data_IF_322382510508
#
_entry.id   IF_322382510508
#
_cell.length_a   1.000
_cell.length_b   1.000
_cell.length_c   1.000
_cell.angle_alpha   90.00
_cell.angle_beta   90.00
_cell.angle_gamma   90.00
#
_symmetry.space_group_name_H-M   'P 1'
#
loop_
_entity.id
_entity.type
_entity.pdbx_description
1 polymer ?
#
# COMPACT_ATOMS: atom_id res chain seq x y z
N UNK A 1 -13.69 6.97 20.75
CA UNK A 1 -13.36 6.20 18.96
C UNK A 1 -13.07 8.08 18.44
N UNK A 2 -11.81 8.54 18.79
CA UNK A 2 -11.32 9.65 17.67
C UNK A 2 -11.24 9.71 16.63
N UNK A 3 -12.56 10.15 16.18
CA UNK A 3 -12.67 10.14 14.72
C UNK A 3 -11.64 11.15 14.16
N UNK A 4 -10.68 11.30 13.52
CA UNK A 4 -9.61 12.11 12.26
C UNK A 4 -10.74 12.68 11.39
N UNK A 5 -10.87 14.08 12.15
CA UNK A 5 -11.87 14.88 11.33
C UNK A 5 -11.32 14.75 9.30
N UNK A 6 -12.39 14.52 8.91
CA UNK A 6 -12.11 14.55 6.96
C UNK A 6 -11.72 13.03 6.09
N UNK A 7 -12.06 11.76 6.99
CA UNK A 7 -12.44 10.94 6.79
C UNK A 7 -13.47 10.54 6.98
N UNK A 8 -14.10 9.50 5.54
CA UNK A 8 -15.36 8.55 5.85
C UNK A 8 -15.70 7.64 6.71
N UNK A 9 -17.01 7.95 6.87
CA UNK A 9 -17.70 6.17 8.09
C UNK A 9 -17.34 5.39 7.64
N UNK A 10 -16.84 4.92 5.99
CA UNK A 10 -17.50 4.13 5.76
C UNK A 10 -15.75 3.38 4.83
N UNK A 11 -15.61 2.22 5.27
CA UNK A 11 -14.30 1.54 4.70
C UNK A 11 -13.71 1.80 2.94
N UNK A 12 -13.38 2.24 3.16
CA UNK A 12 -12.74 2.72 1.51
C UNK A 12 -12.48 1.61 0.42
N UNK A 13 -12.19 0.08 0.81
CA UNK A 13 -12.41 -0.94 0.30
C UNK A 13 -13.29 -0.99 -0.40
N UNK A 14 -13.88 -1.49 -2.18
CA UNK A 14 -14.66 -1.55 -2.58
C UNK A 14 -15.57 -3.03 -2.26
N UNK A 15 -16.84 -2.61 -2.28
CA UNK A 15 -17.84 -3.66 -1.44
C UNK A 15 -17.96 -3.88 -0.10
N UNK A 16 -17.15 -3.02 0.61
CA UNK A 16 -17.06 -2.82 2.16
C UNK A 16 -17.71 -2.20 2.82
N UNK A 17 -18.97 -2.15 3.17
CA UNK A 17 -19.38 -1.58 4.53
C UNK A 17 -19.24 -1.45 5.73
N UNK A 18 -18.22 -1.66 6.25
CA UNK A 18 -17.79 -1.74 7.63
C UNK A 18 -17.49 -0.53 8.31
N UNK A 19 -17.70 -0.05 9.12
CA UNK A 19 -17.27 0.87 9.78
C UNK A 19 -15.55 1.05 9.99
N UNK A 20 -15.71 2.71 9.35
CA UNK A 20 -13.87 3.06 9.89
C UNK A 20 -13.33 2.97 11.41
N UNK A 21 -12.56 2.30 11.40
CA UNK A 21 -11.48 2.28 12.69
C UNK A 21 -10.30 3.16 12.69
N UNK A 22 -9.76 3.64 11.55
CA UNK A 22 -8.56 4.26 11.46
C UNK A 22 -8.11 4.74 10.05
N UNK A 23 -7.31 5.59 9.54
CA UNK A 23 -6.85 5.36 8.10
C UNK A 23 -8.00 5.29 6.93
N UNK A 24 -9.22 5.11 6.72
CA UNK A 24 -10.11 4.97 6.42
C UNK A 24 -10.66 3.47 6.09
N UNK A 25 -9.92 2.80 6.89
CA UNK A 25 -10.05 1.19 6.69
C UNK A 25 -10.83 0.51 7.93
N UNK A 26 -11.77 -0.37 7.64
CA UNK A 26 -12.31 -1.32 8.98
C UNK A 26 -11.40 -2.11 9.49
N UNK A 27 -11.70 -2.65 11.13
CA UNK A 27 -11.04 -3.13 11.59
C UNK A 27 -9.64 -4.13 10.67
N UNK A 28 -10.71 -5.01 10.24
CA UNK A 28 -10.41 -5.92 9.21
C UNK A 28 -9.12 -5.62 8.02
N UNK A 29 -9.52 -4.79 7.59
CA UNK A 29 -8.55 -4.09 6.38
C UNK A 29 -7.86 -3.63 6.95
N UNK A 30 -7.50 -2.98 8.13
CA UNK A 30 -6.50 -2.15 8.72
C UNK A 30 -5.53 -3.13 9.16
N UNK A 31 -6.14 -4.39 9.62
CA UNK A 31 -5.16 -5.40 10.08
C UNK A 31 -4.65 -6.19 9.04
N UNK A 32 -5.24 -6.69 8.10
CA UNK A 32 -4.39 -7.12 6.86
C UNK A 32 -3.70 -5.95 6.30
N UNK A 33 -3.96 -4.84 6.08
CA UNK A 33 -3.17 -3.55 5.46
C UNK A 33 -1.63 -3.53 6.31
N UNK A 34 -1.50 -3.74 7.86
CA UNK A 34 -0.40 -3.73 8.30
C UNK A 34 0.32 -5.10 8.34
N UNK A 35 -0.29 -6.12 8.22
CA UNK A 35 0.23 -7.39 8.00
C UNK A 35 0.95 -7.73 7.04
N UNK A 36 0.16 -7.19 5.53
CA UNK A 36 0.47 -8.01 4.28
C UNK A 36 0.92 -6.54 3.67
N UNK A 37 1.15 -5.24 4.20
CA UNK A 37 1.13 -4.00 3.01
C UNK A 37 0.15 -3.94 2.26
N UNK A 38 -1.04 -4.63 2.28
CA UNK A 38 -2.28 -4.16 1.26
C UNK A 38 -3.80 -4.37 2.33
N UNK A 39 -4.62 -3.75 2.08
CA UNK A 39 -5.69 -4.00 2.84
C UNK A 39 -6.95 -4.78 2.36
N UNK A 40 -6.34 -5.77 1.40
CA UNK A 40 -6.89 -6.67 0.31
C UNK A 40 -6.39 -7.99 0.31
N UNK A 41 -7.16 -9.28 -0.14
CA UNK A 41 -5.92 -10.51 -0.07
C UNK A 41 -5.14 -10.23 -1.03
N UNK A 42 -4.11 -10.90 -1.40
CA UNK A 42 -2.60 -10.96 -1.92
C UNK A 42 -3.01 -12.71 -2.50
N UNK A 43 -3.01 -12.72 -3.80
CA UNK A 43 -2.35 -13.53 -4.50
C UNK A 43 -1.46 -13.84 -4.20
N UNK A 44 -0.37 -15.18 -3.99
CA UNK A 44 0.90 -15.32 -4.73
C UNK A 44 1.04 -16.46 -5.16
N UNK A 45 1.89 -16.42 -6.39
CA UNK A 45 1.90 -16.75 -7.15
C UNK A 45 3.36 -17.33 -7.57
N UNK A 46 3.79 -18.30 -7.28
CA UNK A 46 5.07 -18.86 -7.11
C UNK A 46 5.86 -19.90 -8.47
N UNK A 47 6.81 -19.36 -9.31
CA UNK A 47 7.46 -20.72 -10.04
C UNK A 47 8.17 -21.65 -9.33
N UNK A 48 7.45 -23.08 -9.44
CA UNK A 48 8.07 -24.10 -9.18
C UNK A 48 9.43 -24.61 -9.47
N UNK A 49 10.76 -24.84 -8.54
CA UNK A 49 12.12 -25.21 -8.74
C UNK A 49 12.47 -26.10 -9.59
N UNK A 50 10.99 -26.75 -9.99
CA UNK A 50 11.79 -28.32 -10.67
C UNK A 50 11.14 -28.51 -12.16
N UNK A 51 9.82 -27.72 -11.80
CA UNK A 51 8.90 -28.20 -13.52
C UNK A 51 8.63 -26.83 -14.00
N UNK A 52 9.32 -25.97 -13.77
CA UNK A 52 8.72 -23.66 -13.86
C UNK A 52 7.54 -23.67 -13.86
N UNK A 53 6.43 -24.34 -13.62
CA UNK A 53 5.05 -24.49 -14.13
C UNK A 53 4.81 -23.12 -12.36
N UNK A 54 4.07 -22.02 -12.51
CA UNK A 54 3.49 -21.23 -11.80
C UNK A 54 2.06 -22.14 -10.57
N UNK A 55 2.66 -22.01 -9.59
CA UNK A 55 1.87 -22.30 -8.39
C UNK A 55 1.26 -21.53 -7.30
N UNK A 56 0.08 -21.55 -7.01
CA UNK A 56 0.19 -20.75 -5.74
C UNK A 56 0.31 -21.68 -4.37
N UNK A 57 1.30 -20.85 -3.95
CA UNK A 57 1.86 -21.91 -2.31
C UNK A 57 1.30 -21.34 -1.02
N UNK A 58 0.94 -22.46 -0.23
CA UNK A 58 0.24 -22.87 1.00
C UNK A 58 1.06 -21.42 2.21
N UNK A 59 2.26 -21.13 1.53
CA UNK A 59 3.02 -20.40 3.00
C UNK A 59 3.98 -20.08 2.39
N UNK A 60 4.11 -19.14 2.22
CA UNK A 60 5.66 -17.76 1.47
C UNK A 60 7.36 -18.55 1.07
N UNK A 61 7.47 -19.83 1.89
CA UNK A 61 8.57 -20.70 1.76
C UNK A 61 8.71 -21.79 0.89
N UNK A 62 7.12 -22.28 0.14
CA UNK A 62 7.14 -23.34 -0.36
C UNK A 62 7.39 -23.53 -1.76
N UNK A 63 8.90 -24.10 -1.95
CA UNK A 63 9.68 -24.26 -3.89
C UNK A 63 8.49 -24.46 -4.88
N UNK A 64 8.20 -25.97 -4.11
CA UNK A 64 7.61 -26.77 -5.26
C UNK A 64 6.36 -26.96 -5.64
N UNK A 65 5.77 -26.86 -6.37
CA UNK A 65 3.89 -27.27 -6.60
C UNK A 65 3.46 -28.69 -6.36
N UNK A 66 4.43 -29.47 -6.07
CA UNK A 66 3.66 -31.05 -5.11
C UNK A 66 5.15 -31.81 -4.83
N UNK A 67 4.56 -32.65 -3.76
CA UNK A 67 5.61 -33.35 -3.35
C UNK A 67 6.46 -34.52 -4.33
N UNK A 68 5.79 -34.13 -5.88
CA UNK A 68 6.26 -35.20 -6.70
C UNK A 68 7.51 -34.17 -7.32
N UNK A 69 7.33 -33.16 -7.46
CA UNK A 69 8.44 -32.05 -7.39
C UNK A 69 9.37 -31.64 -6.72
N UNK A 70 9.30 -31.63 -5.29
CA UNK A 70 10.13 -31.83 -4.78
C UNK A 70 10.94 -32.46 -4.15
N UNK A 71 10.44 -34.06 -4.93
CA UNK A 71 11.53 -35.34 -4.64
C UNK A 71 12.08 -35.08 -6.01
N UNK A 72 11.64 -35.14 -7.21
CA UNK A 72 12.59 -34.96 -8.44
C UNK A 72 13.75 -33.95 -7.90
N UNK A 73 13.18 -32.84 -7.32
CA UNK A 73 14.16 -31.76 -7.87
C UNK A 73 15.69 -32.07 -6.59
N UNK A 74 15.01 -32.65 -5.02
CA UNK A 74 16.27 -33.40 -4.41
C UNK A 74 17.21 -34.76 -5.13
N UNK A 75 16.48 -35.44 -5.62
CA UNK A 75 17.59 -35.78 -6.56
C UNK A 75 18.16 -35.22 -7.59
N UNK A 76 17.90 -34.10 -8.79
CA UNK A 76 17.99 -33.55 -9.15
C UNK A 76 19.97 -33.14 -8.27
N UNK A 77 19.05 -32.39 -7.20
CA UNK A 77 20.65 -32.02 -6.08
C UNK A 77 21.45 -32.79 -5.30
N UNK A 78 20.74 -34.78 -5.80
CA UNK A 78 21.82 -34.88 -5.52
C UNK A 78 22.95 -35.58 -6.51
N UNK A 79 22.65 -35.35 -7.76
CA UNK A 79 23.73 -35.45 -8.64
C UNK A 79 24.34 -34.42 -8.82
N UNK A 80 24.09 -33.37 -8.90
CA UNK A 80 24.49 -31.89 -9.37
C UNK A 80 24.13 -30.92 -8.29
N UNK A 81 24.87 -30.49 -7.37
CA UNK A 81 24.34 -29.51 -5.87
C UNK A 81 24.39 -28.27 -6.69
N UNK A 82 25.45 -27.80 -7.65
CA UNK A 82 25.79 -26.83 -8.11
C UNK A 82 24.80 -26.26 -9.08
N UNK A 83 24.13 -27.27 -9.73
CA UNK A 83 23.33 -26.80 -10.70
C UNK A 83 21.95 -26.94 -9.96
N UNK A 84 22.03 -27.61 -9.20
CA UNK A 84 20.42 -27.56 -8.03
C UNK A 84 20.95 -27.16 -6.48
N UNK A 85 20.68 -26.17 -6.40
CA UNK A 85 21.18 -25.62 -5.09
C UNK A 85 19.84 -26.25 -3.87
N UNK A 86 20.42 -26.00 -2.42
CA UNK A 86 18.61 -26.90 -1.75
C UNK A 86 17.88 -25.36 -1.62
N UNK A 87 18.08 -24.22 -1.76
CA UNK A 87 17.35 -22.85 -2.02
C UNK A 87 17.46 -22.61 -2.91
N UNK A 88 16.64 -22.99 -3.96
CA UNK A 88 16.73 -22.16 -5.29
C UNK A 88 15.72 -20.82 -4.88
N UNK A 89 16.16 -19.48 -6.02
CA UNK A 89 15.80 -18.36 -5.57
C UNK A 89 14.48 -18.48 -6.66
N UNK A 90 13.24 -19.11 -6.68
CA UNK A 90 12.20 -18.54 -7.78
C UNK A 90 11.69 -17.70 -7.43
N UNK A 91 11.14 -16.96 -9.11
CA UNK A 91 10.16 -15.77 -9.01
C UNK A 91 9.08 -16.26 -7.81
N UNK A 92 9.06 -15.33 -7.02
CA UNK A 92 7.45 -14.99 -6.24
C UNK A 92 6.85 -14.09 -7.12
N UNK A 93 5.62 -13.56 -7.59
CA UNK A 93 4.16 -12.95 -7.75
C UNK A 93 3.59 -12.72 -6.72
N UNK A 94 3.83 -11.25 -6.27
CA UNK A 94 2.55 -10.86 -5.20
C UNK A 94 1.70 -10.09 -5.83
N UNK A 95 0.74 -10.34 -6.07
CA UNK A 95 -0.58 -9.03 -6.55
C UNK A 95 -1.77 -9.27 -5.54
N UNK A 96 -2.26 -7.82 -5.19
CA UNK A 96 -3.86 -7.59 -4.71
C UNK A 96 -5.16 -8.80 -5.36
N UNK A 97 -5.20 -9.29 -5.25
CA UNK A 97 -6.63 -10.05 -5.68
C UNK A 97 -7.71 -8.97 -5.86
N UNK A 98 -7.06 -8.09 -6.38
CA UNK A 98 -8.59 -6.94 -7.03
C UNK A 98 -10.08 -7.80 -7.22
N UNK A 99 -10.71 -6.72 -6.94
CA UNK A 99 -11.66 -7.45 -7.38
C UNK A 99 -11.65 -7.56 -8.94
N UNK A 100 -11.25 -7.38 -9.54
CA UNK A 100 -10.85 -7.99 -11.24
C UNK A 100 -10.93 -9.07 -11.56
N UNK A 101 -10.81 -10.08 -10.81
CA UNK A 101 -11.52 -11.56 -11.24
C UNK A 101 -13.20 -11.23 -11.89
N UNK A 102 -13.52 -10.20 -11.09
CA UNK A 102 -15.38 -10.05 -11.95
C UNK A 102 -14.61 -8.94 -13.51
N UNK A 103 -14.75 -9.85 -14.24
CA UNK A 103 -15.01 -10.24 -15.91
C UNK A 103 -14.45 -8.89 -17.07
N UNK A 104 -13.04 -8.22 -16.25
CA UNK A 104 -12.06 -7.42 -17.10
C UNK A 104 -13.55 -6.34 -17.63
N UNK A 105 -14.16 -5.86 -16.66
CA UNK A 105 -15.04 -4.54 -17.05
C UNK A 105 -14.18 -3.25 -16.65
N UNK A 106 -13.78 -2.27 -17.28
CA UNK A 106 -13.12 -0.87 -17.13
C UNK A 106 -13.96 -0.69 -15.72
N UNK A 107 -12.41 -0.38 -15.28
CA UNK A 107 -12.29 0.61 -13.96
C UNK A 107 -12.62 1.90 -14.38
N UNK A 108 -14.35 2.34 -14.12
CA UNK A 108 -14.82 3.68 -13.76
C UNK A 108 -14.42 4.73 -13.03
N UNK A 109 -13.82 5.49 -12.78
CA UNK A 109 -13.90 6.56 -12.41
C UNK A 109 -14.62 7.40 -12.82
N UNK A 110 -15.22 7.84 -11.50
CA UNK A 110 -16.43 9.38 -11.77
C UNK A 110 -15.44 11.01 -11.88
N UNK A 111 -15.96 11.02 -12.62
CA UNK A 111 -15.19 12.39 -12.68
C UNK A 111 -15.36 13.65 -11.52
N UNK A 112 -14.44 13.98 -10.75
CA UNK A 112 -15.04 14.76 -9.84
C UNK A 112 -13.57 15.91 -9.94
N UNK A 113 -13.84 17.10 -9.53
CA UNK A 113 -12.85 18.15 -9.14
C UNK A 113 -12.21 18.30 -7.95
N UNK A 114 -10.35 18.61 -7.67
CA UNK A 114 -10.19 18.77 -6.70
C UNK A 114 -10.99 20.02 -5.61
N UNK A 115 -11.72 20.77 -5.92
CA UNK A 115 -12.63 21.66 -5.40
C UNK A 115 -13.66 20.74 -4.62
N UNK A 116 -14.26 19.62 -5.50
CA UNK A 116 -15.40 18.99 -4.59
C UNK A 116 -14.54 17.92 -3.97
N UNK A 117 -13.57 17.33 -3.87
CA UNK A 117 -12.94 16.67 -3.04
C UNK A 117 -12.91 17.40 -1.67
N UNK A 118 -12.06 18.84 -1.69
CA UNK A 118 -11.58 19.71 -0.93
C UNK A 118 -13.07 19.94 -0.04
N UNK A 119 -14.31 20.62 -0.55
CA UNK A 119 -15.48 20.75 0.16
C UNK A 119 -16.24 19.40 0.94
N UNK A 120 -16.38 18.55 0.33
CA UNK A 120 -16.47 17.30 1.32
C UNK A 120 -16.10 17.00 2.64
N UNK A 121 -14.38 17.56 2.57
CA UNK A 121 -13.54 17.14 3.60
C UNK A 121 -13.12 18.21 4.83
N UNK A 122 -14.20 19.03 5.24
CA UNK A 122 -13.67 20.21 6.10
C UNK A 122 -12.82 20.91 5.95
N UNK A 123 -12.24 21.05 5.07
CA UNK A 123 -10.90 21.54 4.24
C UNK A 123 -9.63 21.23 4.22
N UNK A 124 -9.68 19.87 5.68
CA UNK A 124 -8.56 19.36 6.39
C UNK A 124 -7.82 18.67 5.22
N UNK A 125 -6.35 18.55 5.63
CA UNK A 125 -5.72 17.65 5.13
C UNK A 125 -6.00 16.03 5.55
N UNK A 126 -6.34 15.25 4.72
CA UNK A 126 -6.07 13.79 5.58
C UNK A 126 -5.17 12.82 6.10
N UNK A 127 -4.02 13.26 5.77
CA UNK A 127 -2.77 13.11 6.23
C UNK A 127 -2.10 13.82 7.30
N UNK A 128 -2.31 14.69 7.62
CA UNK A 128 -1.62 15.72 8.72
C UNK A 128 -2.48 16.26 9.53
N UNK A 129 -3.60 16.69 9.23
CA UNK A 129 -5.19 16.94 9.66
C UNK A 129 -5.18 18.89 9.60
N UNK A 130 -4.18 19.25 9.32
CA UNK A 130 -3.87 20.51 9.42
C UNK A 130 -5.55 21.60 8.20
N UNK A 131 -5.26 22.46 7.89
CA UNK A 131 -6.40 23.15 7.41
C UNK A 131 -5.55 23.38 5.83
N UNK A 132 -6.16 23.36 4.89
CA UNK A 132 -5.81 23.73 2.95
C UNK A 132 -5.88 24.54 2.95
N UNK A 133 -5.13 26.24 2.72
CA UNK A 133 -4.79 26.87 1.95
C UNK A 133 -5.52 26.73 0.58
N UNK A 134 -6.64 26.89 0.00
CA UNK A 134 -6.55 27.25 -2.00
C UNK A 134 -6.65 28.40 -2.62
N UNK A 135 -5.90 29.24 -1.70
CA UNK A 135 -6.04 30.43 -2.47
C UNK A 135 -4.49 30.83 -2.95
N UNK A 136 -3.52 30.04 -2.06
CA UNK A 136 -2.02 29.74 -2.60
C UNK A 136 -1.81 28.99 -3.61
N UNK A 137 -0.85 29.22 -4.78
CA UNK A 137 -0.86 29.22 -5.57
C UNK A 137 -0.71 27.82 -5.90
N UNK A 138 -0.67 27.24 -6.86
CA UNK A 138 -1.38 25.56 -7.16
C UNK A 138 0.00 24.74 -6.92
N UNK A 139 1.60 25.43 -6.92
CA UNK A 139 2.60 25.01 -6.88
C UNK A 139 3.55 25.13 -5.41
N UNK A 140 2.38 25.57 -5.14
CA UNK A 140 2.61 25.59 -3.42
C UNK A 140 2.94 24.32 -2.68
N UNK A 141 3.75 23.71 -1.70
CA UNK A 141 3.53 22.69 -0.88
C UNK A 141 2.42 22.88 -0.18
N UNK A 142 1.71 23.92 0.58
CA UNK A 142 0.89 23.87 0.99
C UNK A 142 -0.61 23.80 0.35
N UNK A 143 -0.79 23.87 -0.88
CA UNK A 143 -1.50 23.92 -1.68
C UNK A 143 -2.27 23.16 -2.17
N UNK A 144 -3.85 22.51 -2.43
CA UNK A 144 -4.64 21.55 -2.72
C UNK A 144 -4.04 20.44 -3.42
N UNK A 145 -4.01 19.23 -3.25
CA UNK A 145 -3.87 18.66 -3.80
C UNK A 145 -4.86 16.79 -3.55
N UNK A 146 -5.25 16.10 -4.02
CA UNK A 146 -6.00 15.09 -3.91
C UNK A 146 -5.27 14.00 -4.05
N UNK A 147 -5.60 12.50 -3.14
CA UNK A 147 -5.12 11.17 -3.30
C UNK A 147 -5.93 10.32 -2.98
N UNK A 148 -5.97 9.15 -3.64
CA UNK A 148 -6.73 8.26 -3.12
C UNK A 148 -6.73 7.55 -1.54
N UNK A 149 -8.04 7.28 -0.77
CA UNK A 149 -7.52 6.78 0.24
C UNK A 149 -6.66 5.41 0.59
N UNK A 150 -7.89 4.69 -0.23
CA UNK A 150 -6.67 3.52 -1.03
C UNK A 150 -6.97 3.28 -2.38
N UNK A 151 -5.73 3.17 -2.69
CA UNK A 151 -5.33 2.96 -4.32
C UNK A 151 -6.22 2.08 -4.49
N UNK A 152 -6.34 2.38 -6.11
CA UNK A 152 -7.68 1.62 -6.64
C UNK A 152 -7.27 0.29 -7.42
N UNK A 153 -6.16 0.06 -7.51
CA UNK A 153 -4.96 -1.54 -7.34
C UNK A 153 -4.96 -1.84 -6.34
N UNK A 154 -5.22 -1.40 -5.23
CA UNK A 154 -5.53 -1.99 -4.00
C UNK A 154 -6.90 -2.23 -3.13
N UNK A 155 -7.64 -2.27 -4.52
CA UNK A 155 -9.05 -2.46 -3.95
C UNK A 155 -9.86 -1.25 -3.84
N UNK A 156 -9.23 0.37 -3.67
CA UNK A 156 -10.03 1.46 -3.21
C UNK A 156 -11.03 1.37 -4.12
N UNK A 157 -12.43 2.20 -3.56
CA UNK A 157 -13.51 1.87 -4.70
C UNK A 157 -13.43 3.56 -5.54
N UNK A 158 -13.35 3.43 -6.67
CA UNK A 158 -12.83 4.12 -7.80
C UNK A 158 -13.71 5.96 -7.77
N UNK A 159 -14.45 6.47 -6.50
CA UNK A 159 -15.10 7.19 -6.73
C UNK A 159 -15.12 8.52 -5.49
N UNK A 160 -15.47 9.34 -5.48
CA UNK A 160 -15.50 10.98 -5.01
C UNK A 160 -15.57 10.22 -3.15
N UNK A 161 -16.11 9.31 -2.63
CA UNK A 161 -15.72 9.02 -1.36
C UNK A 161 -14.69 8.27 -0.89
N UNK A 162 -14.04 7.76 -1.48
CA UNK A 162 -12.88 7.50 -1.85
C UNK A 162 -11.59 8.33 -2.08
N UNK A 163 -11.72 9.33 -2.27
CA UNK A 163 -11.04 10.23 -2.90
C UNK A 163 -10.52 11.23 -1.58
N UNK A 164 -9.30 11.80 -0.92
CA UNK A 164 -9.22 12.84 -0.46
C UNK A 164 -8.20 14.08 -0.43
N UNK A 165 -8.51 15.14 0.37
CA UNK A 165 -7.72 16.53 0.29
C UNK A 165 -6.64 15.90 0.93
N UNK A 166 -5.32 16.59 0.57
CA UNK A 166 -4.04 16.49 1.15
C UNK A 166 -3.49 17.78 0.78
N UNK A 167 -2.37 18.34 1.22
CA UNK A 167 -1.50 18.78 0.74
C UNK A 167 -0.53 18.55 -0.04
N UNK A 168 -0.24 19.31 -0.97
CA UNK A 168 1.20 18.95 -2.17
C UNK A 168 2.15 18.37 -1.54
N UNK A 169 2.85 18.66 -0.75
CA UNK A 169 4.08 18.57 0.17
C UNK A 169 3.57 16.85 1.38
N UNK A 170 2.50 16.34 1.33
CA UNK A 170 1.66 15.22 2.16
C UNK A 170 1.32 14.01 1.03
N UNK A 171 1.61 14.82 -0.21
CA UNK A 171 1.03 13.51 -1.20
C UNK A 171 1.68 12.37 -1.68
N UNK A 172 1.12 11.07 -1.23
CA UNK A 172 1.90 10.11 -1.47
C UNK A 172 2.38 9.45 0.27
N UNK A 173 2.28 10.56 1.00
CA UNK A 173 3.01 10.33 2.65
C UNK A 173 1.47 9.67 2.91
N UNK A 174 1.01 8.21 2.94
CA UNK A 174 0.54 7.26 3.59
C UNK A 174 1.69 5.92 3.81
N UNK A 175 2.70 6.66 4.71
CA UNK A 175 3.90 5.38 4.73
C UNK A 175 3.88 5.55 6.56
N UNK A 176 3.00 4.57 6.94
CA UNK A 176 3.20 4.44 8.30
C UNK A 176 4.01 5.05 8.86
N UNK A 177 3.63 6.05 9.84
CA UNK A 177 4.34 6.39 11.17
C UNK A 177 5.43 6.62 11.44
N UNK A 178 6.86 6.51 10.57
CA UNK A 178 8.23 7.22 11.09
C UNK A 178 8.33 9.12 10.36
N UNK A 179 7.76 9.40 11.38
CA UNK A 179 8.19 10.64 11.29
C UNK A 179 9.35 11.05 10.97
N UNK A 180 9.31 11.38 9.74
CA UNK A 180 11.01 12.36 9.33
C UNK A 180 11.20 13.30 10.50
N UNK A 181 11.56 13.05 11.58
CA UNK A 181 12.34 14.00 12.27
C UNK A 181 13.33 14.70 11.77
N UNK A 182 12.80 16.15 10.97
CA UNK A 182 13.64 17.25 11.07
C UNK A 182 15.00 17.19 11.93
N UNK A 183 15.83 16.57 11.15
CA UNK A 183 17.51 17.22 11.70
C UNK A 183 17.86 18.08 11.42
N UNK A 184 17.09 19.67 12.52
CA UNK A 184 18.15 20.39 12.43
C UNK A 184 18.88 20.31 14.19
N UNK A 185 19.43 20.19 13.39
CA UNK A 185 21.13 20.19 14.17
C UNK A 185 22.55 21.18 13.84
N UNK A 186 22.25 22.30 13.74
CA UNK A 186 23.29 23.37 14.27
C UNK A 186 24.08 23.29 13.70
N UNK A 187 25.04 24.03 13.07
CA UNK A 187 26.56 24.06 12.86
C UNK A 187 26.93 25.08 14.34
N UNK A 188 27.42 24.55 15.51
CA UNK A 188 28.37 25.32 16.16
C UNK A 188 29.41 24.77 16.73
N UNK A 189 30.81 25.82 16.31
CA UNK A 189 31.85 25.52 16.80
C UNK A 189 32.86 25.23 17.26
N UNK A 190 33.37 23.87 17.04
CA UNK A 190 34.53 22.91 17.28
C UNK A 190 35.81 24.02 17.25
N UNK A 191 35.59 25.45 17.49
CA UNK A 191 37.22 25.81 18.08
C UNK A 191 37.64 25.98 19.23
N UNK A 192 38.98 25.89 19.87
CA UNK A 192 39.87 26.06 20.95
C UNK A 192 39.35 24.44 21.99
N UNK A 193 40.30 23.40 21.82
CA UNK A 193 41.47 23.06 22.65
C UNK A 193 42.50 22.45 22.43
N UNK A 194 43.26 22.16 21.81
CA UNK A 194 44.93 22.18 21.83
C UNK A 194 45.44 23.16 23.02
N UNK A 195 46.11 22.66 24.35
CA UNK A 195 46.68 22.99 24.96
C UNK A 195 47.60 21.72 25.67
#
# INVERSE_FOLDING_TARGET
MVFSPGLPLMCGVAGCGGPVCSKGLCRRHYDMARRNGAPVELSRQRLCAACHQWFEPKRSDQLYCSHRCRQRYLRLNRMDAERYPKNPRTKLFVAPVSAASVDGAPVVVEPFTDMQVFDRSDGLCAVCGGAIDVEVDVFDPDGLSSQWLVPVDMGGVPALSNRVPVHRRCKGGVSDGRKRKKVEEGRDSRAEKRR
#
